data_IF_499872752707
#
_entry.id   IF_499872752707
#
_cell.length_a   1.000
_cell.length_b   1.000
_cell.length_c   1.000
_cell.angle_alpha   90.00
_cell.angle_beta   90.00
_cell.angle_gamma   90.00
#
_symmetry.space_group_name_H-M   'P 1'
#
loop_
_entity.id
_entity.type
_entity.pdbx_description
1 polymer ?
#
# COMPACT_ATOMS: atom_id res chain seq x y z
N UNK A 1 -7.48 16.43 17.67
CA UNK A 1 -7.93 17.33 16.21
C UNK A 1 -7.40 16.07 14.92
N UNK A 2 -6.08 15.85 14.63
CA UNK A 2 -5.83 15.22 13.15
C UNK A 2 -6.82 13.47 13.30
N UNK A 3 -6.37 13.18 14.36
CA UNK A 3 -6.80 11.45 14.22
C UNK A 3 -8.59 12.09 13.89
N UNK A 4 -9.33 12.67 14.96
CA UNK A 4 -10.77 12.83 14.72
C UNK A 4 -11.22 13.29 13.27
N UNK A 5 -10.40 13.90 12.71
CA UNK A 5 -10.82 14.61 11.47
C UNK A 5 -10.56 13.05 10.24
N UNK A 6 -9.32 12.25 10.31
CA UNK A 6 -9.19 10.80 9.65
C UNK A 6 -10.16 10.50 9.99
N UNK A 7 -11.27 10.00 11.46
CA UNK A 7 -12.12 9.38 11.82
C UNK A 7 -13.55 10.12 10.97
N UNK A 8 -13.75 10.74 10.83
CA UNK A 8 -14.58 11.68 10.56
C UNK A 8 -14.51 11.93 9.00
N UNK A 9 -13.28 11.76 7.79
CA UNK A 9 -13.37 11.37 6.46
C UNK A 9 -13.77 9.37 6.54
N UNK A 10 -13.02 8.64 7.23
CA UNK A 10 -13.15 7.09 7.39
C UNK A 10 -15.13 7.28 7.05
N UNK A 11 -15.78 7.45 7.84
CA UNK A 11 -17.24 7.73 8.33
C UNK A 11 -17.82 8.65 7.12
N UNK A 12 -17.61 9.61 6.55
CA UNK A 12 -17.91 9.94 5.22
C UNK A 12 -17.51 9.21 3.93
N UNK A 13 -16.92 8.83 3.92
CA UNK A 13 -16.07 7.49 2.37
C UNK A 13 -17.34 6.86 2.66
N UNK A 14 -17.18 5.76 4.08
CA UNK A 14 -18.05 4.76 3.54
C UNK A 14 -19.27 5.28 3.50
N UNK A 15 -20.33 6.43 3.86
CA UNK A 15 -22.01 6.34 3.71
C UNK A 15 -21.61 7.26 2.53
N UNK A 16 -21.03 7.70 1.99
CA UNK A 16 -21.17 8.66 0.21
C UNK A 16 -20.83 7.48 -0.70
N UNK A 17 -19.36 6.09 -1.23
CA UNK A 17 -19.45 5.61 -1.89
C UNK A 17 -20.45 4.82 -2.88
N UNK A 18 -21.36 4.75 -2.17
CA UNK A 18 -22.83 4.30 -2.56
C UNK A 18 -23.48 5.22 -3.75
N UNK A 19 -23.40 5.93 -3.27
CA UNK A 19 -24.05 7.60 -3.51
C UNK A 19 -23.46 8.34 -4.56
N UNK A 20 -22.82 8.19 -5.36
CA UNK A 20 -21.60 9.06 -6.05
C UNK A 20 -21.37 10.38 -5.23
N UNK A 21 -19.77 10.07 -5.21
CA UNK A 21 -19.04 11.30 -4.17
C UNK A 21 -19.04 12.39 -5.52
N UNK A 22 -19.91 13.31 -5.59
CA UNK A 22 -19.51 14.81 -6.40
C UNK A 22 -19.45 14.76 -7.95
N UNK A 23 -18.89 15.91 -8.48
CA UNK A 23 -18.19 15.62 -9.75
C UNK A 23 -17.19 14.66 -9.60
N UNK A 24 -16.79 14.04 -10.99
CA UNK A 24 -16.03 13.00 -11.25
C UNK A 24 -14.15 13.56 -10.62
N UNK A 25 -14.15 14.87 -11.43
CA UNK A 25 -12.75 15.16 -10.96
C UNK A 25 -12.52 15.55 -9.34
N UNK A 26 -13.67 16.09 -8.94
CA UNK A 26 -13.27 16.13 -7.69
C UNK A 26 -13.15 14.63 -6.37
N UNK A 27 -13.71 13.93 -7.44
CA UNK A 27 -13.33 12.48 -6.32
C UNK A 27 -11.81 12.05 -6.87
N UNK A 28 -11.75 12.21 -7.98
CA UNK A 28 -10.06 11.35 -8.42
C UNK A 28 -8.63 12.88 -7.65
N UNK A 29 -9.54 13.83 -7.35
CA UNK A 29 -8.36 14.77 -7.14
C UNK A 29 -8.20 14.21 -5.45
N UNK A 30 -9.42 13.81 -4.28
CA UNK A 30 -9.68 13.75 -3.22
C UNK A 30 -8.99 11.95 -2.77
N UNK A 31 -9.18 11.03 -3.93
CA UNK A 31 -8.20 9.90 -3.92
C UNK A 31 -6.55 9.84 -4.55
N UNK A 32 -6.50 10.81 -4.96
CA UNK A 32 -4.93 11.26 -5.04
C UNK A 32 -4.09 11.37 -4.28
N UNK A 33 -4.85 12.59 -3.43
CA UNK A 33 -4.49 13.03 -2.00
C UNK A 33 -4.36 12.14 -0.87
N UNK A 34 -5.68 11.31 -1.02
CA UNK A 34 -4.87 10.41 -0.54
C UNK A 34 -4.12 9.34 -0.14
N UNK A 35 -3.83 9.24 -1.86
CA UNK A 35 -2.85 8.53 -1.94
C UNK A 35 -1.45 8.83 -0.94
N UNK A 36 -1.34 10.58 -1.31
CA UNK A 36 -0.19 11.23 -1.41
C UNK A 36 0.04 11.55 0.55
N UNK A 37 -1.41 11.37 0.90
CA UNK A 37 -1.12 11.49 2.65
C UNK A 37 -0.80 10.09 3.52
N UNK A 38 -1.05 9.03 2.79
CA UNK A 38 -0.45 7.96 3.19
C UNK A 38 0.82 7.60 3.43
N UNK A 39 1.46 8.25 2.73
CA UNK A 39 2.77 8.10 2.17
C UNK A 39 3.90 9.13 3.74
N UNK A 40 3.00 10.04 4.12
CA UNK A 40 3.58 11.47 4.90
C UNK A 40 2.75 10.93 6.22
N UNK A 41 2.19 10.26 6.35
CA UNK A 41 1.62 10.50 7.75
C UNK A 41 2.32 9.64 9.15
N UNK A 42 1.83 9.87 9.92
CA UNK A 42 1.73 9.32 11.54
C UNK A 42 1.33 8.04 11.38
N UNK A 43 1.72 7.48 12.20
CA UNK A 43 1.37 5.91 12.52
C UNK A 43 -0.10 5.34 12.63
N UNK A 44 -0.43 6.53 13.58
CA UNK A 44 -1.70 6.71 14.12
C UNK A 44 -2.91 6.87 13.48
N UNK A 45 -2.13 7.97 12.41
CA UNK A 45 -3.43 8.44 11.12
C UNK A 45 -3.32 7.27 10.11
N UNK A 46 -1.88 7.09 9.75
CA UNK A 46 -2.11 5.68 8.49
C UNK A 46 -2.82 4.38 8.93
N UNK A 47 -3.33 4.08 9.94
CA UNK A 47 -4.11 2.71 10.50
C UNK A 47 -5.50 2.95 9.90
N UNK A 48 -6.00 4.46 10.00
CA UNK A 48 -7.46 4.70 10.26
C UNK A 48 -7.88 5.26 8.54
N UNK A 49 -6.27 6.03 7.90
CA UNK A 49 -6.16 6.41 6.28
C UNK A 49 -6.33 5.13 5.15
N UNK A 50 -5.49 3.70 5.95
CA UNK A 50 -5.71 2.33 5.51
C UNK A 50 -6.97 2.04 5.22
N UNK A 51 -7.80 1.83 6.37
CA UNK A 51 -9.46 1.40 5.96
C UNK A 51 -9.94 2.70 5.23
N UNK A 52 -9.80 3.46 4.61
CA UNK A 52 -10.38 4.48 3.80
C UNK A 52 -9.81 3.88 2.36
N UNK A 53 -8.71 4.29 2.28
CA UNK A 53 -7.34 3.78 1.16
C UNK A 53 -8.16 2.09 0.74
N UNK A 54 -8.54 1.24 1.60
CA UNK A 54 -8.76 -0.16 0.96
C UNK A 54 -9.88 -0.40 0.11
N UNK A 55 -10.86 0.87 0.81
CA UNK A 55 -12.43 0.74 0.09
C UNK A 55 -12.43 1.69 -1.33
N UNK A 56 -11.51 2.45 -1.33
CA UNK A 56 -11.36 3.12 -3.03
C UNK A 56 -10.59 2.21 -3.61
N UNK A 57 -9.72 1.57 -3.31
CA UNK A 57 -8.55 0.30 -4.35
C UNK A 57 -9.67 -0.66 -4.29
N UNK A 58 -10.49 -1.35 -3.69
CA UNK A 58 -11.68 -2.49 -3.82
C UNK A 58 -12.42 -1.80 -5.16
N UNK A 59 -13.00 -0.50 -4.77
CA UNK A 59 -14.24 -0.02 -5.67
C UNK A 59 -13.45 0.39 -7.06
N UNK A 60 -12.04 1.39 -7.06
CA UNK A 60 -11.52 1.95 -8.13
C UNK A 60 -10.69 0.87 -8.99
N UNK A 61 -9.55 0.21 -8.56
CA UNK A 61 -8.48 -0.72 -8.71
C UNK A 61 -8.98 -2.05 -8.92
N UNK A 62 -9.81 -2.64 -8.24
CA UNK A 62 -10.19 -4.34 -8.32
C UNK A 62 -11.65 -4.17 -8.73
N UNK A 63 -12.47 -3.74 -8.78
CA UNK A 63 -13.80 -3.65 -9.32
C UNK A 63 -13.82 -2.57 -10.94
N UNK A 64 -13.89 -1.48 -10.85
CA UNK A 64 -13.63 -0.97 -11.78
C UNK A 64 -12.36 -0.49 -12.86
N UNK A 65 -11.19 -1.14 -12.22
CA UNK A 65 -10.03 -1.14 -12.93
C UNK A 65 -9.40 0.58 -13.62
N UNK A 66 -10.26 1.48 -12.90
CA UNK A 66 -10.20 2.77 -13.09
C UNK A 66 -9.19 3.52 -12.52
N UNK A 67 -8.24 2.80 -12.08
CA UNK A 67 -6.52 3.59 -11.60
C UNK A 67 -5.57 3.17 -12.03
N UNK A 68 -5.47 2.80 -13.36
CA UNK A 68 -3.80 2.05 -13.67
C UNK A 68 -2.73 2.57 -13.14
N UNK A 69 -2.80 4.09 -12.84
CA UNK A 69 -1.66 4.60 -12.37
C UNK A 69 -0.65 4.10 -10.75
N UNK A 70 -1.65 3.02 -9.96
CA UNK A 70 -1.92 2.96 -8.22
C UNK A 70 -0.14 2.23 -8.90
N UNK A 71 -0.34 1.36 -9.45
CA UNK A 71 1.15 0.19 -9.34
C UNK A 71 2.06 1.35 -10.11
N UNK A 72 2.25 1.80 -10.57
CA UNK A 72 3.19 2.37 -11.03
C UNK A 72 3.83 3.42 -10.39
N UNK A 73 3.16 4.37 -9.85
CA UNK A 73 3.33 4.81 -8.74
C UNK A 73 4.01 4.49 -7.63
N UNK A 74 3.39 3.84 -7.12
CA UNK A 74 3.78 2.79 -5.63
C UNK A 74 4.89 2.56 -5.96
N UNK A 75 5.47 2.04 -7.23
CA UNK A 75 6.81 1.28 -7.25
C UNK A 75 7.70 2.51 -7.00
N UNK A 76 7.51 3.30 -7.89
CA UNK A 76 8.34 4.87 -7.75
C UNK A 76 8.33 5.53 -6.35
N UNK A 77 7.81 5.33 -5.75
CA UNK A 77 7.66 5.97 -3.77
C UNK A 77 8.71 4.55 -3.03
N UNK A 78 7.99 3.54 -3.40
CA UNK A 78 9.15 2.48 -2.85
C UNK A 78 10.33 2.50 -2.99
N UNK A 79 11.05 2.45 -4.48
CA UNK A 79 12.08 3.11 -4.75
C UNK A 79 13.01 4.17 -4.22
N UNK A 80 12.31 5.37 -4.34
CA UNK A 80 12.74 6.45 -3.71
C UNK A 80 12.50 6.74 -2.53
N UNK A 81 12.21 5.82 -1.22
CA UNK A 81 11.54 6.09 0.11
C UNK A 81 12.83 5.95 0.80
N UNK A 82 12.65 6.94 2.39
CA UNK A 82 13.53 7.15 2.83
C UNK A 82 14.70 5.99 3.14
N UNK A 83 14.14 4.72 3.50
CA UNK A 83 15.14 3.60 3.72
C UNK A 83 15.87 3.11 2.59
N UNK A 84 15.14 3.09 1.67
CA UNK A 84 15.87 2.27 -0.06
C UNK A 84 16.72 3.29 -0.46
N UNK A 85 16.33 4.57 -0.25
CA UNK A 85 16.77 5.36 -0.96
C UNK A 85 16.90 6.81 -0.16
N UNK A 86 17.84 6.78 0.66
CA UNK A 86 17.85 7.77 1.75
C UNK A 86 18.44 9.25 0.99
N UNK A 87 17.57 10.20 1.08
CA UNK A 87 17.93 11.31 0.70
C UNK A 87 17.06 12.41 -0.73
N UNK A 88 16.55 11.02 -1.38
CA UNK A 88 15.60 11.77 -2.40
C UNK A 88 14.03 12.13 -2.24
N UNK A 89 13.80 11.63 -1.22
CA UNK A 89 12.01 11.80 -0.85
C UNK A 89 11.94 11.52 0.56
N UNK A 90 12.75 12.18 1.64
CA UNK A 90 12.79 11.97 2.78
C UNK A 90 11.21 11.75 3.26
N UNK A 91 10.72 12.51 3.19
CA UNK A 91 9.24 12.39 3.85
C UNK A 91 8.11 11.31 3.16
N UNK A 92 9.06 10.52 2.30
CA UNK A 92 8.10 9.19 2.01
C UNK A 92 9.08 8.13 2.73
N UNK A 93 7.99 8.08 4.09
CA UNK A 93 8.10 6.83 4.59
C UNK A 93 8.28 5.66 3.65
N UNK A 94 9.03 4.35 4.24
CA UNK A 94 9.51 3.02 3.81
C UNK A 94 8.25 2.38 4.23
N UNK A 95 7.97 2.32 5.57
CA UNK A 95 7.12 1.59 6.23
C UNK A 95 5.64 2.14 6.01
N UNK A 96 5.59 3.51 5.51
CA UNK A 96 3.97 3.71 5.05
C UNK A 96 3.70 2.97 3.33
N UNK A 97 4.22 3.05 2.30
CA UNK A 97 4.99 2.80 1.13
C UNK A 97 4.61 1.31 1.10
N UNK A 98 5.13 0.82 2.36
CA UNK A 98 5.27 -1.06 2.21
C UNK A 98 3.27 -1.52 3.33
N UNK A 99 3.34 -0.56 3.65
CA UNK A 99 2.10 -0.91 4.13
C UNK A 99 0.31 -0.78 3.28
N UNK A 100 1.25 0.59 2.49
CA UNK A 100 -0.29 0.77 1.63
C UNK A 100 0.12 -0.27 0.38
N UNK A 101 1.01 -1.18 0.06
CA UNK A 101 1.56 -1.96 -1.32
C UNK A 101 0.60 -2.97 -0.43
N UNK A 102 0.79 -3.83 1.51
CA UNK A 102 -0.13 -4.91 1.86
C UNK A 102 -1.68 -4.08 1.97
N UNK A 103 -2.09 -3.08 1.71
CA UNK A 103 -3.59 -2.77 1.61
C UNK A 103 -3.71 -2.92 0.54
N UNK A 104 -2.85 -2.52 -0.45
CA UNK A 104 -3.29 -2.62 -2.55
C UNK A 104 -3.56 -4.54 -2.59
N UNK A 105 -2.81 -5.52 -2.05
CA UNK A 105 -2.77 -6.80 -1.72
C UNK A 105 -4.01 -7.10 -1.12
N UNK A 106 -4.48 -6.92 -0.28
CA UNK A 106 -5.74 -7.39 0.45
C UNK A 106 -7.05 -8.01 -0.16
N UNK A 107 -7.41 -7.38 -1.09
CA UNK A 107 -8.48 -7.87 -1.92
C UNK A 107 -8.14 -9.20 -2.71
N UNK A 108 -7.13 -9.43 -2.92
CA UNK A 108 -6.72 -10.59 -3.45
C UNK A 108 -6.27 -11.92 -2.77
N UNK A 109 -6.52 -11.68 -1.55
CA UNK A 109 -6.39 -12.76 -0.22
C UNK A 109 -6.53 -13.86 -0.39
N UNK A 110 -7.91 -14.33 -1.38
CA UNK A 110 -8.62 -15.04 -1.76
C UNK A 110 -7.75 -16.02 -2.48
N UNK A 111 -6.90 -15.78 -3.05
CA UNK A 111 -5.99 -16.33 -4.28
C UNK A 111 -5.30 -17.53 -3.52
N UNK A 112 -4.81 -17.05 -2.07
CA UNK A 112 -3.93 -17.51 -1.37
C UNK A 112 -4.49 -19.15 -0.92
N UNK A 113 -5.59 -18.90 -1.01
CA UNK A 113 -6.44 -20.28 -0.70
C UNK A 113 -8.04 -20.58 -1.64
N UNK A 114 -7.32 -21.06 -2.73
CA UNK A 114 -8.44 -21.03 -3.55
C UNK A 114 -9.60 -21.83 -3.55
N UNK A 115 -10.98 -21.66 -3.07
CA UNK A 115 -11.65 -22.44 -2.91
C UNK A 115 -12.28 -23.37 -4.27
N UNK A 116 -11.82 -22.74 -5.82
CA UNK A 116 -12.19 -23.01 -6.72
C UNK A 116 -11.04 -23.26 -7.76
N UNK A 117 -10.72 -24.13 -8.60
CA UNK A 117 -10.09 -24.88 -8.95
C UNK A 117 -9.45 -24.19 -10.35
N UNK A 118 -10.07 -22.94 -10.68
CA UNK A 118 -9.96 -22.08 -11.91
C UNK A 118 -10.12 -21.46 -12.07
N UNK A 119 -9.67 -20.01 -11.09
CA UNK A 119 -9.74 -18.16 -10.99
C UNK A 119 -8.72 -17.98 -11.43
N UNK A 120 -8.93 -17.48 -13.28
CA UNK A 120 -7.50 -16.67 -13.55
C UNK A 120 -7.15 -15.46 -12.53
N UNK A 121 -5.46 -15.98 -12.53
CA UNK A 121 -5.60 -14.53 -11.90
C UNK A 121 -5.30 -13.23 -12.54
N UNK A 122 -5.91 -12.41 -11.60
CA UNK A 122 -6.33 -11.16 -12.28
C UNK A 122 -4.91 -10.14 -12.59
N UNK A 123 -5.59 -9.49 -13.46
CA UNK A 123 -4.34 -8.67 -14.24
C UNK A 123 -3.93 -7.26 -13.42
N UNK A 124 -4.51 -7.50 -11.97
CA UNK A 124 -3.92 -6.22 -11.34
C UNK A 124 -3.12 -6.98 -10.18
N UNK A 125 -3.36 -7.84 -10.14
CA UNK A 125 -2.54 -9.12 -9.45
C UNK A 125 -1.28 -9.50 -10.07
N UNK A 126 -0.94 -10.01 -11.15
CA UNK A 126 -0.01 -9.97 -12.16
C UNK A 126 0.83 -8.54 -12.14
N UNK A 127 0.30 -7.24 -12.67
CA UNK A 127 1.07 -5.99 -12.40
C UNK A 127 1.57 -5.67 -11.01
N UNK A 128 0.85 -6.05 -10.24
CA UNK A 128 1.78 -5.78 -8.83
C UNK A 128 2.99 -6.67 -8.51
N UNK A 129 2.96 -7.89 -9.11
CA UNK A 129 3.71 -9.05 -8.76
C UNK A 129 5.03 -9.04 -9.37
N UNK A 130 4.62 -8.45 -10.95
CA UNK A 130 5.70 -8.40 -11.52
C UNK A 130 6.71 -6.50 -10.96
N UNK A 131 5.57 -6.11 -11.19
CA UNK A 131 6.24 -4.34 -10.98
C UNK A 131 6.85 -4.13 -10.07
N UNK A 132 6.75 -4.84 -8.71
CA UNK A 132 6.66 -4.71 -7.23
C UNK A 132 7.08 -5.77 -6.62
N UNK A 133 6.56 -6.65 -6.56
CA UNK A 133 6.58 -8.13 -5.69
C UNK A 133 8.31 -8.33 -6.33
N UNK A 134 8.48 -8.94 -7.57
CA UNK A 134 9.08 -9.79 -8.27
C UNK A 134 10.55 -8.43 -7.46
N UNK A 135 10.48 -7.23 -7.88
CA UNK A 135 11.67 -6.25 -7.84
C UNK A 135 12.01 -5.91 -5.82
N UNK A 136 10.73 -6.18 -5.51
CA UNK A 136 11.15 -5.93 -3.80
C UNK A 136 11.75 -7.42 -3.23
N UNK A 137 11.99 -8.31 -4.01
CA UNK A 137 13.58 -9.34 -3.46
C UNK A 137 14.39 -9.02 -3.23
N UNK A 138 15.05 -8.33 -4.14
CA UNK A 138 16.29 -7.44 -4.11
C UNK A 138 16.41 -6.52 -2.89
N UNK A 139 15.46 -5.85 -2.32
CA UNK A 139 14.94 -5.41 -1.48
C UNK A 139 14.75 -5.99 -0.03
N UNK A 140 14.66 -7.12 -0.17
CA UNK A 140 14.08 -8.39 1.48
C UNK A 140 15.76 -8.46 1.73
N UNK A 141 16.59 -8.82 0.81
CA UNK A 141 17.97 -9.36 1.12
C UNK A 141 18.94 -7.80 1.79
N UNK A 142 18.61 -6.71 1.26
CA UNK A 142 19.08 -5.46 1.82
C UNK A 142 18.56 -5.23 3.46
N UNK A 143 17.36 -5.00 3.41
CA UNK A 143 16.52 -5.54 4.89
C UNK A 143 17.00 -6.42 6.12
N UNK A 144 17.21 -7.47 5.59
CA UNK A 144 18.25 -8.51 6.16
C UNK A 144 19.48 -8.38 6.52
N UNK A 145 19.91 -7.86 5.69
CA UNK A 145 21.39 -6.95 6.42
C UNK A 145 21.39 -6.20 7.18
N UNK A 146 20.67 -5.51 6.98
CA UNK A 146 20.32 -4.17 8.14
C UNK A 146 20.21 -4.33 9.15
N UNK A 147 19.31 -5.80 9.51
CA UNK A 147 19.11 -6.30 10.69
C UNK A 147 20.13 -6.33 10.79
N UNK A 148 20.68 -7.59 10.12
CA UNK A 148 21.87 -8.18 10.75
C UNK A 148 23.52 -7.12 11.84
N UNK A 149 22.88 -6.04 10.98
CA UNK A 149 24.21 -4.86 10.87
C UNK A 149 24.01 -4.40 11.84
N UNK A 150 22.69 -3.41 12.96
CA UNK A 150 22.02 -2.66 13.51
C UNK A 150 22.20 -2.73 14.91
N UNK A 151 22.58 -1.81 15.69
CA UNK A 151 21.92 -1.61 16.75
C UNK A 151 20.88 -1.51 17.52
N UNK A 152 20.51 -1.77 18.60
CA UNK A 152 18.97 -1.94 18.90
C UNK A 152 18.21 -0.53 18.02
N UNK A 153 18.70 0.59 18.35
CA UNK A 153 17.55 1.77 17.87
C UNK A 153 17.08 1.57 16.49
N UNK A 154 17.76 1.24 15.40
CA UNK A 154 17.25 1.09 14.05
C UNK A 154 16.90 -0.26 13.76
N UNK A 155 17.33 -1.45 14.38
CA UNK A 155 16.64 -2.97 14.36
C UNK A 155 15.47 -3.00 14.59
N UNK A 156 14.61 -2.51 15.24
CA UNK A 156 12.92 -2.95 15.35
C UNK A 156 12.42 -2.26 14.12
N UNK A 157 12.89 -1.29 13.45
CA UNK A 157 12.86 -0.58 12.22
C UNK A 157 12.66 -1.44 11.06
N UNK A 158 13.72 -2.26 10.53
CA UNK A 158 13.94 -3.05 10.01
C UNK A 158 13.34 -4.05 9.97
N UNK A 159 13.31 -4.68 11.38
CA UNK A 159 12.33 -6.14 11.49
C UNK A 159 10.99 -5.60 11.06
N UNK A 160 10.30 -4.88 11.12
CA UNK A 160 9.24 -4.23 10.75
C UNK A 160 8.99 -4.14 9.11
N UNK A 161 10.00 -3.64 9.00
CA UNK A 161 10.39 -3.61 7.48
C UNK A 161 10.13 -4.62 6.13
N UNK A 162 10.60 -5.82 7.19
CA UNK A 162 11.19 -6.82 6.16
C UNK A 162 9.46 -8.03 6.55
N UNK A 163 9.62 -8.16 8.32
CA UNK A 163 7.76 -8.49 8.10
C UNK A 163 6.88 -8.20 7.58
N UNK A 164 6.60 -6.69 7.15
CA UNK A 164 5.93 -6.09 6.05
C UNK A 164 6.03 -7.06 4.70
N UNK A 165 7.54 -7.05 4.23
CA UNK A 165 8.22 -7.31 3.01
C UNK A 165 7.48 -8.84 2.82
N UNK A 166 7.85 -9.60 3.98
CA UNK A 166 7.55 -10.97 3.96
C UNK A 166 5.93 -11.34 4.20
N UNK A 167 5.21 -10.71 4.15
CA UNK A 167 3.70 -10.42 3.84
C UNK A 167 2.80 -10.45 2.47
N UNK A 168 4.06 -9.57 2.34
CA UNK A 168 3.93 -9.17 0.98
C UNK A 168 3.93 -10.13 -0.12
N UNK A 169 5.55 -10.74 -0.16
CA UNK A 169 6.11 -11.58 -0.80
C UNK A 169 4.78 -13.31 -0.64
N UNK A 170 4.26 -13.04 0.56
CA UNK A 170 3.31 -14.51 0.62
C UNK A 170 2.14 -14.68 -0.64
N UNK A 171 1.81 -13.44 -1.63
CA UNK A 171 1.30 -13.29 -2.53
C UNK A 171 2.48 -13.96 -3.98
N UNK A 172 3.34 -13.94 -3.80
CA UNK A 172 4.33 -14.00 -4.75
C UNK A 172 3.82 -15.74 -5.42
N UNK A 173 3.81 -16.44 -3.86
CA UNK A 173 4.31 -18.07 -4.24
C UNK A 173 3.18 -18.92 -4.19
N UNK A 174 2.12 -18.14 -5.24
CA UNK A 174 1.27 -18.92 -6.09
C UNK A 174 1.02 -19.46 -7.80
#
# INVERSE_FOLDING_TARGET
TRIAAATYLKNFVRRNMEGGLSSSDLYREFRDQLAQALLRVEPAILRVLIEVFGQVVVKDFVKENSWPQLVPQLKLVIQSSDAISPGQHPEWKTINALTVLQAILRPFQYFLNPKVVKEPVPEQLEQIAAEILAPLQVTFHHFADKVLLSHDGNKLEYEQLLLITCKCMYFTVS
#
